data_IF_250419259143
#
_entry.id   IF_250419259143
#
_cell.length_a   1.000
_cell.length_b   1.000
_cell.length_c   1.000
_cell.angle_alpha   90.00
_cell.angle_beta   90.00
_cell.angle_gamma   90.00
#
_symmetry.space_group_name_H-M   'P 1'
#
loop_
_entity.id
_entity.type
_entity.pdbx_description
1 polymer ?
#
# COMPACT_ATOMS: atom_id res chain seq x y z
N UNK A 1 -4.41 -32.68 -8.05
CA UNK A 1 -3.80 -32.00 -6.68
C UNK A 1 -4.24 -30.93 -6.87
N UNK A 2 -4.44 -29.99 -5.45
CA UNK A 2 -5.32 -29.04 -4.98
C UNK A 2 -3.82 -27.94 -4.87
N UNK A 3 -3.33 -26.89 -6.13
CA UNK A 3 -2.89 -26.23 -6.28
C UNK A 3 -2.71 -24.73 -5.11
N UNK A 4 -3.85 -24.99 -4.35
CA UNK A 4 -4.31 -23.63 -3.60
C UNK A 4 -3.25 -24.35 -1.78
N UNK A 5 -3.21 -25.59 -1.93
CA UNK A 5 -3.46 -26.11 -0.28
C UNK A 5 -1.90 -25.86 0.12
N UNK A 6 -0.50 -25.63 -1.11
CA UNK A 6 0.54 -25.37 -0.59
C UNK A 6 0.63 -24.46 -0.20
N UNK A 7 -0.11 -23.44 -1.05
CA UNK A 7 0.40 -21.54 -0.87
C UNK A 7 -1.01 -21.37 0.70
N UNK A 8 -1.40 -21.71 1.05
CA UNK A 8 -2.53 -21.38 2.13
C UNK A 8 -1.46 -22.55 3.31
N UNK A 9 -0.69 -23.44 3.19
CA UNK A 9 0.28 -23.87 4.06
C UNK A 9 1.24 -22.82 4.09
N UNK A 10 2.07 -22.89 3.07
CA UNK A 10 2.72 -21.39 3.31
C UNK A 10 2.71 -20.70 4.11
N UNK A 11 1.29 -19.77 3.72
CA UNK A 11 0.81 -18.67 4.21
C UNK A 11 0.77 -18.75 5.98
N UNK A 12 0.16 -19.90 6.42
CA UNK A 12 0.08 -20.49 7.72
C UNK A 12 1.43 -20.35 8.26
N UNK A 13 1.86 -21.22 8.10
CA UNK A 13 3.69 -21.52 8.70
C UNK A 13 4.26 -19.95 8.76
N UNK A 14 4.32 -19.26 7.59
CA UNK A 14 4.87 -17.78 7.48
C UNK A 14 3.95 -16.77 8.90
N UNK A 15 2.90 -16.86 8.87
CA UNK A 15 2.19 -16.37 10.18
C UNK A 15 2.36 -16.36 11.67
N UNK A 16 2.38 -18.40 11.67
CA UNK A 16 3.02 -18.75 12.65
C UNK A 16 3.98 -18.58 13.06
N UNK A 17 5.39 -18.25 12.19
CA UNK A 17 6.58 -18.14 12.36
C UNK A 17 6.76 -16.66 12.73
N UNK A 18 5.72 -15.79 12.62
CA UNK A 18 5.76 -14.63 12.94
C UNK A 18 5.44 -14.28 13.74
N UNK A 19 4.15 -14.52 14.66
CA UNK A 19 3.77 -14.57 15.97
C UNK A 19 4.38 -15.52 16.97
N UNK A 20 5.10 -16.32 16.29
CA UNK A 20 5.76 -17.04 17.66
C UNK A 20 7.04 -16.43 17.97
N UNK A 21 7.37 -15.70 16.83
CA UNK A 21 8.61 -14.99 17.20
C UNK A 21 8.24 -14.05 17.59
N UNK A 22 7.63 -13.30 18.09
CA UNK A 22 7.05 -12.15 18.45
C UNK A 22 6.75 -12.31 20.24
N UNK A 23 6.61 -13.54 20.52
CA UNK A 23 5.76 -14.10 21.55
C UNK A 23 7.06 -14.11 22.28
N UNK A 24 8.37 -15.64 21.57
CA UNK A 24 9.17 -15.49 22.50
C UNK A 24 9.70 -14.43 22.86
N UNK A 25 9.89 -13.47 21.75
CA UNK A 25 10.82 -12.04 22.32
C UNK A 25 10.27 -11.05 23.20
N UNK A 26 8.98 -11.28 23.39
CA UNK A 26 8.05 -10.56 24.52
C UNK A 26 8.61 -11.40 25.94
N UNK A 27 8.32 -12.93 25.50
CA UNK A 27 8.60 -13.55 26.90
C UNK A 27 9.93 -13.88 27.65
N UNK A 28 11.14 -13.83 26.74
CA UNK A 28 12.55 -14.28 26.91
C UNK A 28 13.27 -12.67 26.86
N UNK A 29 12.72 -11.82 26.61
CA UNK A 29 13.29 -10.48 26.65
C UNK A 29 13.20 -10.00 27.83
N UNK A 30 14.00 -9.04 28.49
CA UNK A 30 13.95 -8.21 29.75
C UNK A 30 12.83 -7.23 29.94
N UNK A 31 12.33 -7.44 31.05
CA UNK A 31 10.87 -6.51 31.18
C UNK A 31 11.13 -5.27 32.03
N UNK A 32 12.40 -5.01 31.42
CA UNK A 32 12.33 -3.41 32.73
C UNK A 32 11.49 -2.09 31.38
N UNK A 33 10.61 -2.29 31.78
CA UNK A 33 9.47 -0.90 31.46
C UNK A 33 10.23 0.46 32.42
N UNK A 34 10.47 1.49 32.31
CA UNK A 34 10.17 2.71 32.56
C UNK A 34 9.54 3.59 32.19
N UNK A 35 8.86 5.15 32.80
CA UNK A 35 8.45 6.11 32.26
C UNK A 35 8.83 6.73 30.65
N UNK A 36 10.28 7.18 30.81
CA UNK A 36 10.79 7.45 29.87
C UNK A 36 10.96 6.60 28.28
N UNK A 37 11.28 5.22 28.85
CA UNK A 37 11.11 4.26 27.66
C UNK A 37 9.85 4.12 26.84
N UNK A 38 8.47 4.36 27.44
CA UNK A 38 7.10 4.28 26.62
C UNK A 38 6.88 5.40 26.26
N UNK A 39 7.45 6.50 26.61
CA UNK A 39 7.21 7.45 25.88
C UNK A 39 7.39 8.10 24.49
N UNK A 40 6.97 8.85 23.76
CA UNK A 40 7.17 9.62 22.31
C UNK A 40 8.40 10.08 22.28
N UNK A 41 9.15 9.22 21.13
CA UNK A 41 10.51 9.23 21.20
C UNK A 41 11.31 11.14 20.56
N UNK A 42 11.35 11.86 21.40
CA UNK A 42 11.51 13.11 20.90
C UNK A 42 12.76 14.03 21.59
N UNK A 43 13.99 13.16 21.68
CA UNK A 43 15.33 14.33 22.39
C UNK A 43 14.92 14.74 23.35
N UNK A 44 13.57 14.37 24.49
CA UNK A 44 13.45 15.30 25.29
C UNK A 44 12.31 16.95 25.43
N UNK A 45 11.39 17.15 23.56
CA UNK A 45 10.94 18.12 23.46
C UNK A 45 9.70 16.39 23.77
N UNK A 46 8.00 17.47 24.22
CA UNK A 46 6.88 16.79 23.85
C UNK A 46 6.41 16.91 22.90
N UNK A 47 6.31 15.78 22.58
CA UNK A 47 5.53 15.59 20.96
C UNK A 47 4.65 16.47 20.90
N UNK A 48 4.64 17.17 20.09
CA UNK A 48 3.02 18.04 19.39
C UNK A 48 1.95 16.84 19.36
N UNK A 49 0.51 16.82 21.05
CA UNK A 49 -0.54 16.51 20.89
C UNK A 49 -1.08 16.18 19.41
N UNK A 50 -1.14 15.24 18.78
CA UNK A 50 -1.80 14.32 17.86
C UNK A 50 -3.12 14.26 18.30
N UNK A 51 -4.13 15.21 18.03
CA UNK A 51 -5.68 15.20 19.28
C UNK A 51 -5.95 13.92 17.94
N UNK A 52 -6.59 12.66 19.15
CA UNK A 52 -6.75 11.54 18.87
C UNK A 52 -8.08 11.79 17.55
N UNK A 53 -8.56 12.80 17.74
CA UNK A 53 -10.03 13.36 17.09
C UNK A 53 -9.64 14.02 16.17
N UNK A 54 -8.20 14.11 15.32
CA UNK A 54 -7.85 14.95 14.24
C UNK A 54 -8.43 16.62 14.31
N UNK A 55 -8.80 16.95 15.11
CA UNK A 55 -9.19 18.15 15.12
C UNK A 55 -8.93 18.97 16.50
N UNK A 56 -7.95 20.09 16.35
CA UNK A 56 -6.96 21.18 17.48
C UNK A 56 -5.41 20.11 17.98
N UNK A 57 -4.49 20.60 17.24
CA UNK A 57 -3.19 20.63 17.69
C UNK A 57 -2.58 20.27 16.91
N UNK A 58 -2.45 18.96 16.18
CA UNK A 58 -1.59 18.18 15.47
C UNK A 58 -1.29 18.74 13.63
N UNK A 59 -0.52 18.83 13.13
CA UNK A 59 -0.04 19.49 11.69
C UNK A 59 -1.24 18.62 10.96
N UNK A 60 -1.39 19.28 10.12
CA UNK A 60 -2.27 18.25 9.07
C UNK A 60 -1.30 17.73 8.17
N UNK A 61 -1.94 16.43 8.08
CA UNK A 61 -1.16 15.84 6.71
C UNK A 61 -1.29 16.08 5.31
N UNK A 62 0.07 16.48 4.77
CA UNK A 62 -0.28 16.52 3.72
C UNK A 62 -1.53 16.01 2.35
N UNK A 63 -1.90 16.69 1.79
CA UNK A 63 -2.91 16.04 0.67
C UNK A 63 -2.17 15.05 -0.49
N UNK A 64 -0.40 15.09 -0.50
CA UNK A 64 0.08 14.11 -1.68
C UNK A 64 -0.76 13.64 -1.18
N UNK A 65 -0.50 12.52 0.38
CA UNK A 65 -0.71 11.18 0.30
C UNK A 65 -2.13 10.65 -0.32
N UNK A 66 -2.62 11.40 0.33
CA UNK A 66 -3.77 11.53 -0.81
C UNK A 66 -4.27 11.15 -2.62
N UNK A 67 -3.47 11.84 -2.86
CA UNK A 67 -3.40 12.02 -4.23
C UNK A 67 -3.21 10.87 -4.83
N UNK A 68 -1.66 10.42 -4.14
CA UNK A 68 -1.05 9.46 -4.36
C UNK A 68 -1.56 8.00 -4.55
N UNK A 69 -2.54 7.85 -2.97
CA UNK A 69 -3.62 6.70 -2.90
C UNK A 69 -4.45 6.75 -3.98
N UNK A 70 -5.14 7.80 -4.08
CA UNK A 70 -6.26 7.77 -5.71
C UNK A 70 -5.86 7.06 -6.46
N UNK A 71 -4.62 7.81 -7.06
CA UNK A 71 -4.07 7.29 -7.91
C UNK A 71 -3.33 5.87 -8.14
N UNK A 72 -2.98 5.61 -7.01
CA UNK A 72 -2.53 3.62 -7.06
C UNK A 72 -3.39 3.04 -7.44
N UNK A 73 -5.08 2.95 -6.52
CA UNK A 73 -6.43 3.06 -6.99
C UNK A 73 -6.71 2.80 -8.25
N UNK A 74 -6.67 3.83 -8.75
CA UNK A 74 -7.30 3.76 -10.01
C UNK A 74 -6.43 3.04 -10.95
N UNK A 75 -5.09 2.94 -11.15
CA UNK A 75 -3.85 1.94 -11.57
C UNK A 75 -4.16 0.87 -11.40
N UNK A 76 -4.15 0.42 -10.36
CA UNK A 76 -4.41 -1.03 -9.87
C UNK A 76 -6.06 -1.68 -10.43
N UNK A 77 -6.97 -0.91 -10.77
CA UNK A 77 -7.92 -1.17 -11.23
C UNK A 77 -7.48 -1.67 -13.02
N UNK A 78 -7.04 -0.41 -13.38
CA UNK A 78 -6.89 -0.65 -14.96
C UNK A 78 -5.76 -2.37 -15.11
N UNK A 79 -4.46 -2.71 -13.67
CA UNK A 79 -4.39 -3.62 -14.44
C UNK A 79 -5.11 -4.91 -14.19
N UNK A 80 -6.33 -4.87 -13.13
CA UNK A 80 -7.38 -5.94 -13.34
C UNK A 80 -7.75 -6.07 -14.34
N UNK A 81 -8.17 -4.74 -15.09
CA UNK A 81 -8.69 -5.18 -16.50
C UNK A 81 -7.58 -5.45 -17.71
N UNK A 82 -6.63 -5.07 -17.60
CA UNK A 82 -5.23 -5.63 -18.17
C UNK A 82 -5.26 -7.47 -17.97
N UNK A 83 -5.08 -7.71 -16.76
CA UNK A 83 -5.19 -9.62 -16.34
C UNK A 83 -6.05 -9.99 -17.63
N UNK A 84 -7.40 -10.14 -17.82
CA UNK A 84 -8.07 -11.13 -18.39
C UNK A 84 -7.67 -10.83 -20.16
N UNK A 85 -7.37 -10.24 -20.52
CA UNK A 85 -6.71 -9.92 -21.61
C UNK A 85 -5.40 -10.27 -22.21
N UNK A 86 -4.69 -9.91 -21.11
CA UNK A 86 -3.35 -10.72 -21.36
C UNK A 86 -3.25 -12.10 -21.06
N UNK A 87 -4.20 -12.92 -19.91
CA UNK A 87 -3.96 -14.16 -20.19
C UNK A 87 -4.80 -14.61 -21.85
N UNK A 88 -5.55 -13.87 -22.24
CA UNK A 88 -6.76 -14.94 -23.75
C UNK A 88 -6.08 -13.95 -24.83
N UNK A 89 -4.98 -12.95 -24.58
CA UNK A 89 -4.41 -12.26 -26.04
C UNK A 89 -4.66 -12.73 -27.30
N UNK A 90 -4.02 -14.29 -27.34
CA UNK A 90 -4.20 -15.14 -28.43
C UNK A 90 -5.50 -15.55 -28.83
N UNK A 91 -6.47 -15.50 -27.94
CA UNK A 91 -7.96 -15.16 -28.81
C UNK A 91 -8.17 -14.36 -29.41
N UNK A 92 -8.23 -13.00 -29.01
CA UNK A 92 -8.96 -12.03 -29.27
C UNK A 92 -8.05 -11.20 -30.96
N UNK A 93 -6.80 -11.27 -31.59
CA UNK A 93 -5.85 -11.38 -32.16
C UNK A 93 -5.82 -9.50 -31.72
N UNK A 94 -5.79 -9.20 -33.82
CA UNK A 94 -5.67 -8.19 -33.99
C UNK A 94 -6.70 -6.53 -33.64
N UNK A 95 -7.80 -7.58 -33.17
CA UNK A 95 -9.18 -6.97 -32.53
C UNK A 95 -8.55 -6.23 -31.16
N UNK A 96 -8.26 -7.61 -30.16
CA UNK A 96 -7.93 -7.23 -28.84
C UNK A 96 -7.09 -6.17 -28.95
N UNK A 97 -5.98 -6.79 -29.19
CA UNK A 97 -4.41 -5.19 -29.44
C UNK A 97 -5.14 -3.94 -29.61
N UNK A 98 -5.93 -3.86 -30.55
CA UNK A 98 -6.39 -2.48 -31.06
C UNK A 98 -7.26 -2.05 -29.54
N UNK A 99 -8.39 -2.77 -29.16
CA UNK A 99 -9.26 -2.17 -28.21
C UNK A 99 -8.37 -2.19 -27.02
N UNK A 100 -7.13 -3.15 -26.77
CA UNK A 100 -6.46 -2.59 -25.47
C UNK A 100 -5.44 -1.33 -25.50
N UNK A 101 -5.35 -1.45 -26.62
CA UNK A 101 -3.71 -0.23 -27.32
C UNK A 101 -4.74 1.27 -26.85
N UNK A 102 -6.34 1.13 -27.13
CA UNK A 102 -7.29 2.84 -27.00
C UNK A 102 -7.27 2.48 -25.78
N UNK A 103 -7.92 1.76 -24.77
CA UNK A 103 -7.99 1.48 -23.30
C UNK A 103 -6.84 2.21 -22.62
N UNK A 104 -5.43 1.38 -23.21
CA UNK A 104 -4.32 1.94 -22.10
C UNK A 104 -3.94 3.54 -22.23
N UNK A 105 -4.19 3.77 -23.85
CA UNK A 105 -4.21 5.08 -24.25
C UNK A 105 -4.77 6.04 -23.59
N UNK A 106 -6.31 6.30 -23.60
CA UNK A 106 -7.41 6.90 -23.04
C UNK A 106 -7.32 7.05 -21.72
N UNK A 107 -6.57 6.01 -20.89
CA UNK A 107 -6.39 5.74 -19.36
C UNK A 107 -5.16 6.64 -19.02
N UNK A 108 -4.37 6.07 -20.36
CA UNK A 108 -2.47 7.30 -19.90
C UNK A 108 -2.56 8.31 -19.82
N UNK A 109 -3.73 9.16 -20.79
CA UNK A 109 -4.04 10.63 -20.81
C UNK A 109 -4.00 11.33 -19.45
N UNK A 110 -5.07 10.81 -18.63
CA UNK A 110 -5.26 11.21 -17.48
C UNK A 110 -4.26 10.98 -16.05
N UNK A 111 -3.06 10.45 -16.56
CA UNK A 111 -1.53 10.19 -15.73
C UNK A 111 -0.63 11.36 -16.25
N UNK A 112 -0.99 11.36 -17.66
CA UNK A 112 -0.25 12.19 -18.14
C UNK A 112 -0.43 13.67 -17.93
N UNK A 113 -1.68 13.91 -17.89
CA UNK A 113 -2.30 15.20 -17.52
C UNK A 113 -2.07 15.25 -15.57
N UNK A 114 -1.80 14.47 -14.90
CA UNK A 114 -1.70 14.73 -13.89
C UNK A 114 -0.54 14.64 -13.30
N UNK A 115 0.23 13.98 -13.94
CA UNK A 115 1.86 14.75 -13.91
C UNK A 115 2.06 15.74 -14.11
N UNK A 116 1.68 16.49 -15.48
CA UNK A 116 2.00 17.60 -15.80
C UNK A 116 1.44 18.72 -14.91
N UNK A 117 0.37 18.48 -14.20
CA UNK A 117 -0.07 19.57 -13.10
C UNK A 117 0.78 19.12 -11.86
N UNK A 118 1.54 18.24 -11.57
CA UNK A 118 2.48 18.23 -10.32
C UNK A 118 2.05 17.34 -9.46
N UNK A 119 0.90 16.70 -9.71
CA UNK A 119 0.06 15.55 -8.66
C UNK A 119 1.29 14.99 -8.16
N UNK A 120 2.70 14.56 -9.00
CA UNK A 120 3.64 13.76 -8.53
C UNK A 120 4.64 14.34 -7.79
N UNK A 121 4.43 15.57 -7.27
CA UNK A 121 5.80 16.65 -7.22
C UNK A 121 5.92 16.28 -5.53
N UNK A 122 7.14 15.52 -5.25
CA UNK A 122 7.41 15.36 -3.56
C UNK A 122 8.41 16.13 -3.05
N UNK A 123 8.61 17.53 -3.16
CA UNK A 123 9.32 18.74 -2.08
C UNK A 123 8.58 18.11 -0.60
#
# INVERSE_FOLDING_TARGET
MNAYVPILVLGAIAVAFAVFSVVVATVVGPRRANRAKLEAYECGIEPVPQPATGRAGGQRIPVKYYLTAMLFIIFDIEIVFLYPWAVHFDALGLFGLVAMALFVFTVSVAYVYEWRRGGLSWD
#
